data_IF_105918035982
#
_entry.id   IF_105918035982
#
_cell.length_a   1.000
_cell.length_b   1.000
_cell.length_c   1.000
_cell.angle_alpha   90.00
_cell.angle_beta   90.00
_cell.angle_gamma   90.00
#
_symmetry.space_group_name_H-M   'P 1'
#
loop_
_entity.id
_entity.type
_entity.pdbx_description
1 polymer ?
#
# COMPACT_ATOMS: atom_id res chain seq x y z
N UNK A 1 87.64 -20.62 42.07
CA UNK A 1 87.90 -19.63 41.12
C UNK A 1 86.51 -19.68 40.75
N UNK A 2 86.11 -18.51 40.40
CA UNK A 2 85.06 -17.61 39.95
C UNK A 2 83.26 -18.44 40.06
N UNK A 3 82.84 -18.10 40.87
CA UNK A 3 81.23 -17.99 41.15
C UNK A 3 80.80 -16.69 40.05
N UNK A 4 80.26 -16.70 39.03
CA UNK A 4 79.69 -15.29 38.89
C UNK A 4 78.18 -15.47 38.65
N UNK A 5 77.72 -15.15 39.14
CA UNK A 5 76.69 -14.11 38.77
C UNK A 5 75.24 -14.77 37.65
N UNK A 6 74.70 -15.24 38.16
CA UNK A 6 73.49 -15.41 37.63
C UNK A 6 72.43 -14.38 38.29
N UNK A 7 72.24 -13.30 37.78
CA UNK A 7 71.38 -11.88 38.30
C UNK A 7 70.12 -12.05 36.91
N UNK A 8 69.19 -13.02 36.52
CA UNK A 8 68.33 -12.81 35.89
C UNK A 8 67.34 -11.53 36.53
N UNK A 9 67.38 -10.36 36.10
CA UNK A 9 66.68 -9.70 36.16
C UNK A 9 64.66 -10.52 36.06
N UNK A 10 64.39 -10.29 36.87
CA UNK A 10 62.39 -10.66 37.13
C UNK A 10 62.38 -9.30 36.72
N UNK A 11 61.95 -9.10 35.22
CA UNK A 11 61.01 -8.12 34.62
C UNK A 11 59.67 -7.93 35.75
N UNK A 12 59.59 -7.44 36.60
CA UNK A 12 58.33 -7.48 37.50
C UNK A 12 57.48 -6.40 36.70
N UNK A 13 56.48 -6.97 35.75
CA UNK A 13 55.52 -6.70 35.17
C UNK A 13 54.35 -6.35 35.74
N UNK A 14 54.25 -5.03 37.28
CA UNK A 14 53.90 -4.48 37.82
C UNK A 14 52.64 -3.47 36.95
N UNK A 15 51.76 -3.32 36.19
CA UNK A 15 50.91 -2.97 35.87
C UNK A 15 50.29 -2.88 37.23
N UNK A 16 49.93 -0.90 37.13
CA UNK A 16 49.13 -0.40 37.83
C UNK A 16 48.06 -1.09 38.25
N UNK A 17 47.74 -1.60 39.60
CA UNK A 17 46.31 -1.88 39.53
C UNK A 17 44.92 -1.77 39.50
N UNK A 18 45.47 -0.30 39.29
CA UNK A 18 44.24 0.86 38.79
C UNK A 18 43.81 0.57 37.24
N UNK A 19 44.89 -0.19 36.49
CA UNK A 19 44.31 -0.46 34.85
C UNK A 19 43.84 -1.65 34.76
N UNK A 20 44.37 -2.73 35.89
CA UNK A 20 43.40 -4.22 35.57
C UNK A 20 42.17 -4.11 36.45
N UNK A 21 41.86 -3.22 36.75
CA UNK A 21 40.26 -3.17 37.99
C UNK A 21 39.47 -2.44 36.37
N UNK A 22 40.58 -1.39 35.43
CA UNK A 22 39.43 -0.72 34.79
C UNK A 22 39.09 -1.36 33.59
N UNK A 23 39.70 -2.35 32.73
CA UNK A 23 39.81 -3.09 31.87
C UNK A 23 37.93 -4.05 31.92
N UNK A 24 37.49 -4.76 32.79
CA UNK A 24 36.71 -4.89 32.65
C UNK A 24 34.86 -4.01 32.67
N UNK A 25 35.80 -2.44 33.26
CA UNK A 25 34.46 -1.52 33.89
C UNK A 25 34.76 -1.05 31.93
N UNK A 26 35.63 -0.70 31.66
CA UNK A 26 35.13 -0.48 29.78
C UNK A 26 34.80 -1.14 29.48
N UNK A 27 34.95 -2.37 29.17
CA UNK A 27 34.15 -3.45 28.39
C UNK A 27 32.95 -3.43 28.75
N UNK A 28 32.64 -3.90 29.67
CA UNK A 28 31.05 -3.65 30.51
C UNK A 28 30.47 -2.14 30.20
N UNK A 29 30.56 -0.90 29.98
CA UNK A 29 30.19 0.29 29.80
C UNK A 29 30.27 0.23 27.80
N UNK A 30 30.85 -0.56 27.27
CA UNK A 30 31.07 -0.66 25.40
C UNK A 30 29.65 -1.36 25.84
N UNK A 31 29.74 -2.58 25.98
CA UNK A 31 28.85 -3.55 25.91
C UNK A 31 27.56 -3.03 26.40
N UNK A 32 27.16 -2.39 27.40
CA UNK A 32 26.10 -1.56 27.70
C UNK A 32 25.37 -0.61 26.58
N UNK A 33 26.46 -0.23 26.58
CA UNK A 33 26.45 1.11 25.38
C UNK A 33 25.66 0.28 24.10
N UNK A 34 26.66 -0.48 23.76
CA UNK A 34 26.35 -1.52 22.37
C UNK A 34 24.83 -2.16 22.36
N UNK A 35 24.07 -2.15 23.62
CA UNK A 35 23.09 -2.75 23.77
C UNK A 35 22.00 -1.77 23.84
N UNK A 36 22.41 -0.51 24.36
CA UNK A 36 21.36 0.48 24.59
C UNK A 36 21.39 1.16 22.97
N UNK A 37 22.31 1.23 22.14
CA UNK A 37 22.21 1.57 20.50
C UNK A 37 21.38 0.63 19.74
N UNK A 38 21.94 -0.80 20.27
CA UNK A 38 20.85 -1.65 19.63
C UNK A 38 19.60 -1.89 19.69
N UNK A 39 19.01 -1.62 20.39
CA UNK A 39 17.87 -1.17 21.28
C UNK A 39 16.88 0.40 21.00
N UNK A 40 17.53 1.12 21.08
CA UNK A 40 17.41 2.13 21.32
C UNK A 40 16.98 3.22 20.00
N UNK A 41 17.91 2.31 18.59
CA UNK A 41 18.15 3.50 17.53
C UNK A 41 16.69 2.77 16.78
N UNK A 42 16.70 1.12 16.54
CA UNK A 42 15.58 0.77 15.33
C UNK A 42 14.27 1.35 16.29
N UNK A 43 14.10 1.17 18.06
CA UNK A 43 12.82 1.55 18.68
C UNK A 43 12.86 3.49 18.24
N UNK A 44 13.48 4.32 17.84
CA UNK A 44 13.85 5.49 17.42
C UNK A 44 12.90 5.87 16.21
N UNK A 45 13.89 4.55 15.37
CA UNK A 45 13.48 5.05 13.97
C UNK A 45 12.30 4.66 13.76
N UNK A 46 11.39 3.10 14.49
CA UNK A 46 10.10 2.98 14.29
C UNK A 46 9.11 4.29 14.26
N UNK A 47 9.23 4.85 15.59
CA UNK A 47 8.52 6.06 16.19
C UNK A 47 8.35 7.14 15.49
N UNK A 48 9.75 7.65 14.46
CA UNK A 48 10.17 8.76 13.78
C UNK A 48 9.11 8.80 12.81
N UNK A 49 9.26 7.27 12.12
CA UNK A 49 8.77 6.39 11.19
C UNK A 49 7.30 6.96 11.40
N UNK A 50 6.43 6.21 12.07
CA UNK A 50 5.05 6.31 12.55
C UNK A 50 4.94 8.06 12.49
N UNK A 51 5.62 8.43 13.31
CA UNK A 51 4.99 9.99 13.35
C UNK A 51 5.19 11.09 12.10
N UNK A 52 5.83 10.44 10.82
CA UNK A 52 6.08 11.04 9.82
C UNK A 52 5.16 10.58 8.81
N UNK A 53 4.72 9.66 8.61
CA UNK A 53 3.59 8.62 8.28
C UNK A 53 2.19 9.76 8.98
N UNK A 54 2.25 9.68 9.90
CA UNK A 54 0.44 10.66 10.84
C UNK A 54 0.91 12.23 10.45
N UNK A 55 2.37 12.41 10.19
CA UNK A 55 2.19 14.19 9.65
C UNK A 55 1.70 14.03 7.86
N UNK A 56 2.05 12.84 7.08
CA UNK A 56 1.49 13.11 5.96
C UNK A 56 0.22 13.31 5.36
N UNK A 57 -0.90 12.10 6.75
CA UNK A 57 -2.31 12.29 6.49
C UNK A 57 -2.43 13.84 7.15
N UNK A 58 -2.05 14.08 7.84
CA UNK A 58 -2.36 15.53 8.59
C UNK A 58 -2.31 16.79 7.26
N UNK A 59 -1.17 16.44 6.53
CA UNK A 59 -0.98 17.78 5.35
C UNK A 59 -1.91 16.96 4.62
N UNK A 60 -2.44 16.13 4.10
CA UNK A 60 -3.51 15.65 2.81
C UNK A 60 -4.79 16.18 3.08
N UNK A 61 -4.94 17.13 4.23
CA UNK A 61 -6.46 17.51 4.50
C UNK A 61 -7.72 16.34 5.31
N UNK A 62 -6.93 15.34 5.39
CA UNK A 62 -7.70 14.11 6.21
C UNK A 62 -7.37 14.34 7.12
N UNK A 63 -8.28 14.72 8.04
CA UNK A 63 -9.10 14.38 10.12
C UNK A 63 -7.94 13.36 10.08
N UNK A 64 -7.46 12.92 11.32
CA UNK A 64 -7.00 11.70 11.92
C UNK A 64 -7.94 10.50 11.89
N UNK A 65 -8.96 10.71 12.20
CA UNK A 65 -10.56 9.90 11.97
C UNK A 65 -10.65 9.25 10.63
N UNK A 66 -11.00 10.20 9.70
CA UNK A 66 -11.01 9.85 8.15
C UNK A 66 -9.49 9.17 7.63
N UNK A 67 -8.34 9.23 8.12
CA UNK A 67 -7.14 8.65 7.67
C UNK A 67 -6.93 7.34 8.33
N UNK A 68 -7.57 6.90 9.90
CA UNK A 68 -7.71 6.25 10.16
C UNK A 68 -8.78 4.98 9.39
N UNK A 69 -10.18 5.48 9.03
CA UNK A 69 -11.09 4.89 8.15
C UNK A 69 -10.36 4.33 6.61
N UNK A 70 -9.90 5.68 6.10
CA UNK A 70 -8.95 4.61 4.79
C UNK A 70 -8.34 3.60 4.99
N UNK A 71 -7.31 3.61 6.32
CA UNK A 71 -6.29 2.64 6.41
C UNK A 71 -7.17 1.37 6.70
N UNK A 72 -8.18 1.27 7.87
CA UNK A 72 -9.47 0.37 8.39
C UNK A 72 -9.73 -0.28 7.08
N UNK A 73 -10.08 0.73 5.72
CA UNK A 73 -10.61 -0.25 4.84
C UNK A 73 -9.40 -0.99 3.60
N UNK A 74 -8.71 -0.47 3.99
CA UNK A 74 -7.09 -1.29 3.10
C UNK A 74 -6.19 -0.51 2.47
N UNK A 75 -7.26 0.97 2.40
CA UNK A 75 -6.12 2.10 1.38
C UNK A 75 -5.25 2.66 2.72
N UNK A 76 -4.34 2.37 2.60
CA UNK A 76 -2.75 2.44 3.55
C UNK A 76 -2.00 3.98 2.91
N UNK A 77 -2.25 3.82 1.48
CA UNK A 77 -1.83 5.04 0.60
C UNK A 77 -2.34 6.43 1.28
N UNK A 78 -1.15 7.68 1.47
CA UNK A 78 -2.02 8.53 2.01
C UNK A 78 -2.96 9.12 0.51
N UNK A 79 -2.10 9.21 -0.67
CA UNK A 79 -2.44 10.05 -2.20
C UNK A 79 -3.57 9.05 -2.50
N UNK A 80 -3.51 7.78 -2.67
CA UNK A 80 -4.68 6.85 -3.02
C UNK A 80 -5.62 7.27 -2.35
N UNK A 81 -5.68 7.31 -1.04
CA UNK A 81 -6.90 8.00 0.01
C UNK A 81 -7.87 9.55 -0.46
N UNK A 82 -6.71 10.20 -1.34
CA UNK A 82 -7.16 11.74 -1.67
C UNK A 82 -7.69 11.69 -2.87
N UNK A 83 -7.65 10.74 -3.60
CA UNK A 83 -7.57 10.46 -5.11
C UNK A 83 -9.31 9.77 -5.00
N UNK A 84 -9.25 8.63 -3.98
CA UNK A 84 -10.73 8.27 -3.57
C UNK A 84 -11.75 9.21 -3.14
N UNK A 85 -11.29 10.48 -2.47
CA UNK A 85 -12.27 11.41 -1.37
C UNK A 85 -12.51 11.81 -2.84
N UNK A 86 -11.48 12.92 -3.43
CA UNK A 86 -11.70 13.76 -4.77
C UNK A 86 -12.73 12.86 -5.51
N UNK A 87 -12.56 11.41 -5.77
CA UNK A 87 -13.25 10.75 -7.26
C UNK A 87 -14.79 10.65 -6.29
N UNK A 88 -15.34 10.96 -5.06
CA UNK A 88 -16.65 11.12 -4.18
C UNK A 88 -16.94 9.75 -3.95
N UNK A 89 -15.35 9.30 -3.07
CA UNK A 89 -16.18 7.81 -2.75
C UNK A 89 -15.60 7.68 -1.07
N UNK A 90 -16.44 7.25 -0.17
CA UNK A 90 -15.90 6.83 1.11
C UNK A 90 -15.51 5.58 1.19
N UNK A 91 -14.38 5.54 2.26
CA UNK A 91 -13.37 4.30 2.45
C UNK A 91 -14.23 2.67 2.24
N UNK A 92 -15.38 3.04 2.48
CA UNK A 92 -15.83 1.32 2.23
C UNK A 92 -16.30 1.00 1.07
N UNK A 93 -16.94 2.18 -0.16
CA UNK A 93 -16.54 2.07 -1.37
C UNK A 93 -16.00 1.92 -2.14
N UNK A 94 -14.72 2.97 -1.87
CA UNK A 94 -13.74 2.84 -2.59
C UNK A 94 -12.50 1.41 -2.67
N UNK A 95 -13.40 0.75 -1.65
CA UNK A 95 -12.67 -0.68 -1.74
C UNK A 95 -12.88 -1.71 -2.23
N UNK A 96 -14.21 -1.37 -2.22
CA UNK A 96 -15.02 -2.26 -3.34
C UNK A 96 -14.40 -2.35 -4.76
N UNK A 97 -13.95 -0.72 -5.21
CA UNK A 97 -14.14 -0.86 -6.36
C UNK A 97 -12.17 -1.05 -6.96
N UNK A 98 -11.77 -0.75 -5.54
CA UNK A 98 -10.29 -1.25 -6.14
C UNK A 98 -10.38 -2.76 -6.14
N UNK A 99 -10.76 -3.53 -5.28
CA UNK A 99 -10.16 -5.10 -5.34
C UNK A 99 -10.91 -5.69 -6.56
N UNK A 100 -11.73 -5.09 -7.46
CA UNK A 100 -11.96 -5.06 -8.86
C UNK A 100 -10.67 -4.88 -9.23
N UNK A 101 -9.39 -4.22 -9.22
CA UNK A 101 -8.84 -3.39 -9.82
C UNK A 101 -9.34 -2.21 -10.28
N UNK A 102 -9.67 -1.55 -10.38
CA UNK A 102 -10.52 0.21 -10.31
C UNK A 102 -9.74 1.11 -10.14
N UNK A 103 -9.52 2.17 -11.10
CA UNK A 103 -8.47 3.33 -10.37
C UNK A 103 -9.66 4.28 -9.87
N UNK A 104 -9.23 5.40 -9.17
CA UNK A 104 -10.60 6.23 -8.10
C UNK A 104 -11.05 6.79 -10.13
N UNK A 105 -10.57 7.50 -10.70
CA UNK A 105 -11.29 7.95 -11.39
C UNK A 105 -12.03 7.33 -12.54
N UNK A 106 -11.55 6.19 -12.96
CA UNK A 106 -12.20 5.13 -13.93
C UNK A 106 -13.81 4.47 -12.76
N UNK A 107 -13.35 4.06 -12.12
CA UNK A 107 -14.57 3.80 -10.74
C UNK A 107 -15.74 5.16 -11.30
N UNK A 108 -15.00 6.17 -10.45
CA UNK A 108 -16.14 7.23 -10.71
C UNK A 108 -16.85 7.45 -12.44
N UNK A 109 -16.63 7.48 -12.97
CA UNK A 109 -17.08 7.18 -13.80
C UNK A 109 -18.03 5.94 -14.48
N UNK A 110 -17.81 5.29 -14.15
CA UNK A 110 -18.57 3.48 -13.86
C UNK A 110 -20.09 3.65 -12.96
N UNK A 111 -19.42 4.10 -12.14
CA UNK A 111 -20.79 4.48 -10.93
C UNK A 111 -21.27 5.45 -11.23
N UNK A 112 -21.14 6.59 -11.57
CA UNK A 112 -21.69 7.83 -12.39
C UNK A 112 -23.09 7.43 -13.81
N UNK A 113 -22.69 5.98 -14.23
CA UNK A 113 -23.48 5.54 -15.05
C UNK A 113 -24.40 4.36 -14.46
N UNK A 114 -24.26 4.25 -12.68
CA UNK A 114 -25.02 3.90 -12.32
C UNK A 114 -24.68 2.09 -12.48
N UNK A 115 -22.92 1.65 -12.82
CA UNK A 115 -22.42 0.66 -12.61
C UNK A 115 -21.81 -0.13 -11.39
N UNK A 116 -22.33 -1.07 -10.60
CA UNK A 116 -21.81 -1.88 -9.67
C UNK A 116 -20.15 -2.00 -10.51
N UNK A 117 -19.58 -2.14 -8.95
CA UNK A 117 -17.86 -2.49 -8.78
C UNK A 117 -17.49 -4.05 -10.25
N UNK A 118 -18.28 -5.07 -9.81
CA UNK A 118 -17.87 -6.61 -10.56
C UNK A 118 -18.87 -6.09 -12.31
N UNK A 119 -19.52 -5.15 -11.98
CA UNK A 119 -20.48 -5.23 -13.41
C UNK A 119 -19.52 -4.10 -14.27
N UNK A 120 -19.03 -3.19 -13.77
CA UNK A 120 -17.76 -2.53 -14.76
C UNK A 120 -16.64 -3.12 -14.87
N UNK A 121 -16.09 -4.03 -13.69
CA UNK A 121 -15.42 -4.79 -14.38
C UNK A 121 -15.41 -5.67 -15.43
N UNK A 122 -16.58 -6.35 -15.58
CA UNK A 122 -16.64 -7.18 -16.82
C UNK A 122 -17.48 -6.53 -18.05
N UNK A 123 -17.51 -5.43 -17.81
CA UNK A 123 -17.84 -4.94 -19.22
C UNK A 123 -16.09 -4.05 -19.54
N UNK A 124 -15.73 -3.63 -18.50
CA UNK A 124 -14.05 -3.63 -19.02
C UNK A 124 -13.42 -4.53 -19.84
N UNK A 125 -13.74 -5.92 -18.67
CA UNK A 125 -12.97 -6.97 -19.57
C UNK A 125 -12.88 -7.31 -21.22
N UNK A 126 -14.74 -6.80 -21.20
CA UNK A 126 -14.42 -6.85 -22.63
C UNK A 126 -14.83 -5.74 -23.96
N UNK A 127 -13.70 -4.94 -23.20
CA UNK A 127 -13.36 -3.83 -23.74
C UNK A 127 -14.87 -2.81 -23.91
N UNK A 128 -15.30 -2.61 -23.21
CA UNK A 128 -16.53 -1.71 -23.21
C UNK A 128 -16.12 -0.53 -22.18
N UNK A 129 -15.83 0.95 -22.74
CA UNK A 129 -15.78 2.52 -21.95
C UNK A 129 -17.39 2.08 -21.29
N UNK A 130 -17.37 3.54 -19.95
CA UNK A 130 -18.70 3.38 -19.71
C UNK A 130 -19.60 3.75 -20.26
N UNK A 131 -19.40 4.71 -20.90
CA UNK A 131 -20.48 5.51 -22.35
C UNK A 131 -20.74 4.65 -23.05
N UNK A 132 -20.14 3.44 -23.67
CA UNK A 132 -20.40 2.64 -24.68
C UNK A 132 -21.01 1.57 -24.54
N UNK A 133 -21.14 0.83 -23.13
CA UNK A 133 -21.72 0.10 -22.03
C UNK A 133 -23.00 0.11 -21.73
N UNK A 134 -23.22 1.56 -21.05
CA UNK A 134 -24.74 1.88 -20.63
C UNK A 134 -25.69 1.60 -21.36
N UNK A 135 -25.57 2.18 -22.95
CA UNK A 135 -26.66 1.95 -23.68
C UNK A 135 -27.03 0.45 -23.91
N UNK A 136 -25.72 -0.36 -24.22
CA UNK A 136 -26.44 -2.03 -24.18
C UNK A 136 -27.03 -2.85 -22.51
N UNK A 137 -26.19 -2.11 -21.38
CA UNK A 137 -27.21 -2.30 -20.33
C UNK A 137 -28.50 -1.94 -20.07
N UNK A 138 -28.87 -0.75 -20.70
CA UNK A 138 -30.39 -0.15 -20.35
C UNK A 138 -31.07 -0.92 -21.41
N UNK A 139 -30.74 -1.34 -22.61
CA UNK A 139 -31.50 -2.32 -23.57
C UNK A 139 -31.80 -3.75 -23.04
N UNK A 140 -30.99 -3.84 -21.13
CA UNK A 140 -30.82 -5.26 -21.24
C UNK A 140 -29.77 -6.43 -21.77
N UNK A 141 -28.86 -5.88 -22.24
CA UNK A 141 -27.59 -6.77 -23.03
C UNK A 141 -26.94 -7.15 -22.19
N UNK A 142 -25.98 -8.28 -22.30
CA UNK A 142 -25.09 -8.93 -21.75
C UNK A 142 -24.08 -8.51 -22.29
N UNK A 143 -22.73 -8.35 -21.41
CA UNK A 143 -21.37 -8.03 -22.09
C UNK A 143 -21.04 -8.30 -23.19
N UNK A 144 -21.24 -9.97 -23.33
CA UNK A 144 -21.04 -10.85 -24.20
C UNK A 144 -21.67 -10.76 -25.35
N UNK A 145 -23.47 -10.73 -25.43
CA UNK A 145 -24.31 -10.44 -26.59
C UNK A 145 -23.43 -8.82 -27.09
N UNK A 146 -23.29 -7.69 -25.97
CA UNK A 146 -23.46 -6.54 -26.89
C UNK A 146 -21.70 -6.39 -27.65
N UNK A 147 -20.88 -7.23 -26.90
CA UNK A 147 -19.40 -7.57 -27.80
C UNK A 147 -20.19 -8.21 -28.99
N UNK A 148 -20.97 -9.20 -29.35
CA UNK A 148 -21.04 -9.47 -30.54
C UNK A 148 -22.18 -8.65 -31.63
N UNK A 149 -22.25 -8.16 -31.10
CA UNK A 149 -23.47 -7.05 -32.30
C UNK A 149 -22.86 -6.19 -32.11
N UNK A 150 -21.64 -5.51 -31.33
CA UNK A 150 -21.03 -4.11 -31.78
C UNK A 150 -19.59 -4.75 -32.79
N UNK A 151 -19.15 -6.23 -32.69
CA UNK A 151 -18.49 -6.06 -33.90
C UNK A 151 -18.80 -6.24 -34.98
N UNK A 152 -19.87 -7.04 -35.17
CA UNK A 152 -21.24 -6.97 -36.63
C UNK A 152 -21.67 -5.79 -36.83
N UNK A 153 -20.88 -4.47 -36.32
CA UNK A 153 -21.43 -2.93 -36.63
C UNK A 153 -22.88 -2.72 -36.22
N UNK A 154 -23.53 -3.60 -35.27
CA UNK A 154 -25.20 -3.26 -34.96
C UNK A 154 -24.95 -2.50 -33.59
N UNK A 155 -25.70 -1.26 -33.18
CA UNK A 155 -25.60 -0.23 -32.34
C UNK A 155 -26.79 -1.13 -30.91
N UNK A 156 -26.79 -0.84 -30.11
CA UNK A 156 -27.55 -1.24 -28.71
C UNK A 156 -28.98 -1.05 -29.11
N UNK A 157 -29.62 -0.08 -29.74
CA UNK A 157 -31.30 0.22 -30.09
C UNK A 157 -31.45 -0.60 -31.50
N UNK A 158 -30.41 -0.89 -32.16
CA UNK A 158 -30.45 -1.86 -33.40
C UNK A 158 -31.17 -3.18 -33.05
N UNK A 159 -30.12 -3.66 -32.19
CA UNK A 159 -30.08 -4.97 -31.85
C UNK A 159 -31.01 -5.26 -31.02
N UNK A 160 -31.74 -4.41 -30.56
CA UNK A 160 -32.78 -4.11 -29.57
C UNK A 160 -34.43 -4.44 -30.73
N UNK A 161 -34.10 -3.81 -31.45
CA UNK A 161 -35.04 -3.84 -32.96
C UNK A 161 -35.20 -5.49 -33.35
N UNK A 162 -33.66 -5.82 -33.89
CA UNK A 162 -33.44 -7.03 -33.97
C UNK A 162 -33.94 -8.34 -33.29
N UNK A 163 -33.36 -8.12 -31.86
CA UNK A 163 -34.14 -9.02 -30.77
C UNK A 163 -36.19 -9.48 -30.42
N UNK A 164 -36.43 -7.99 -31.01
CA UNK A 164 -37.55 -8.00 -31.04
C UNK A 164 -38.71 -8.94 -32.26
N UNK A 165 -37.65 -9.06 -33.38
CA UNK A 165 -38.18 -9.78 -34.43
C UNK A 165 -37.44 -11.23 -34.39
N UNK A 166 -36.96 -11.94 -32.98
CA UNK A 166 -37.00 -13.04 -32.87
C UNK A 166 -35.47 -13.48 -33.18
N UNK A 167 -34.48 -12.39 -33.32
CA UNK A 167 -33.12 -12.57 -34.01
C UNK A 167 -32.28 -12.41 -33.00
N UNK A 168 -31.69 -13.21 -32.15
CA UNK A 168 -31.06 -13.13 -30.80
C UNK A 168 -29.25 -13.18 -30.99
N UNK A 169 -28.67 -13.05 -32.07
CA UNK A 169 -27.63 -12.75 -32.51
C UNK A 169 -27.23 -12.30 -33.89
N UNK A 170 -25.97 -11.75 -33.79
CA UNK A 170 -25.92 -10.95 -35.52
C UNK A 170 -25.53 -12.01 -36.43
#
# INVERSE_FOLDING_TARGET
>A
MAVEDRCLMQKDNKQPLRERMMRPWKAQCILVLCLVLAFAVPYTAVRLFALAKDRQWQRSGLSPYEGRRWRDSGINNVDEAVRWRNSRFQPPGARLWKDEGMEPEAACRWKDLGFGPREAKRWSEHGFKPEDAAPWRDEGFLYQDAKRWRSAGVSAAQAREKRKKGIHSP
#
